data_IF_573035281938
#
_entry.id   IF_573035281938
#
_cell.length_a   1.000
_cell.length_b   1.000
_cell.length_c   1.000
_cell.angle_alpha   90.00
_cell.angle_beta   90.00
_cell.angle_gamma   90.00
#
_symmetry.space_group_name_H-M   'P 1'
#
loop_
_entity.id
_entity.type
_entity.pdbx_description
1 polymer ?
#
# COMPACT_ATOMS: atom_id res chain seq x y z
N UNK A 1 -16.98 -3.01 24.11
CA UNK A 1 -15.85 -3.00 23.85
C UNK A 1 -15.48 -2.72 22.44
N UNK A 2 -15.21 -1.55 21.92
CA UNK A 2 -14.02 -0.90 22.78
C UNK A 2 -12.59 -0.95 22.09
N UNK A 3 -12.64 -1.08 20.58
CA UNK A 3 -11.39 -0.66 19.51
C UNK A 3 -9.95 -0.33 20.76
N UNK A 4 -9.15 -0.89 20.60
CA UNK A 4 -7.67 -0.45 21.23
C UNK A 4 -7.00 0.82 20.42
N UNK A 5 -6.59 1.92 20.77
CA UNK A 5 -6.26 3.18 20.17
C UNK A 5 -4.54 2.88 19.43
N UNK A 6 -4.61 2.08 18.73
CA UNK A 6 -3.96 1.56 17.74
C UNK A 6 -4.03 1.01 16.42
N UNK A 7 -5.50 1.87 15.90
CA UNK A 7 -5.59 1.39 14.51
C UNK A 7 -5.24 2.68 14.01
N UNK A 8 -4.15 3.34 12.97
CA UNK A 8 -3.62 4.38 12.61
C UNK A 8 -3.90 4.18 11.10
N UNK A 9 -3.74 2.99 10.10
CA UNK A 9 -4.13 3.20 9.12
C UNK A 9 -5.50 1.65 8.89
N UNK A 10 -6.30 1.98 8.25
CA UNK A 10 -6.92 0.51 7.47
C UNK A 10 -7.46 0.89 6.09
N UNK A 11 -6.34 0.45 5.74
CA UNK A 11 -5.96 0.09 3.78
C UNK A 11 -7.33 -0.69 3.18
N UNK A 12 -8.41 0.15 3.29
CA UNK A 12 -9.28 -0.54 2.86
C UNK A 12 -8.88 -1.02 0.82
N UNK A 13 -8.72 -2.64 0.90
CA UNK A 13 -8.60 -3.02 -0.85
C UNK A 13 -9.76 -2.16 -1.37
N UNK A 14 -9.82 -1.82 -2.00
CA UNK A 14 -10.93 -1.33 -2.75
C UNK A 14 -10.49 -2.55 -4.31
N UNK A 15 -10.74 -3.49 -3.86
CA UNK A 15 -11.01 -5.14 -4.86
C UNK A 15 -12.11 -4.23 -6.27
N UNK A 16 -11.99 -4.45 -7.27
CA UNK A 16 -12.83 -4.15 -8.25
C UNK A 16 -11.94 -4.34 -9.98
N UNK A 17 -11.85 -5.55 -10.35
CA UNK A 17 -12.08 -5.52 -11.81
C UNK A 17 -10.54 -5.96 -12.41
N UNK A 18 -9.65 -7.30 -12.03
CA UNK A 18 -9.33 -7.40 -13.20
C UNK A 18 -9.35 -7.92 -14.29
N UNK A 19 -9.26 -7.54 -15.86
CA UNK A 19 -9.02 -7.95 -16.56
C UNK A 19 -8.32 -7.48 -17.69
N UNK A 20 -6.62 -7.50 -18.17
CA UNK A 20 -6.21 -7.06 -19.17
C UNK A 20 -4.88 -5.82 -18.08
N UNK A 21 -4.72 -6.63 -16.96
CA UNK A 21 -4.68 -5.12 -16.30
C UNK A 21 -2.77 -4.84 -15.33
N UNK A 22 -2.24 -5.20 -15.84
CA UNK A 22 -1.07 -4.70 -15.40
C UNK A 22 -0.87 -3.20 -15.22
N UNK A 23 -0.96 -2.42 -16.17
CA UNK A 23 -0.90 -1.10 -16.06
C UNK A 23 -2.23 -0.12 -15.37
N UNK A 24 -3.08 -0.81 -14.90
CA UNK A 24 -4.21 -0.69 -14.16
C UNK A 24 -4.26 -0.72 -12.85
N UNK A 25 -4.20 -2.13 -12.50
CA UNK A 25 -2.84 -2.36 -11.21
C UNK A 25 -2.38 -1.90 -10.42
N UNK A 26 -0.99 -1.74 -11.05
CA UNK A 26 -0.21 -0.39 -11.00
C UNK A 26 -0.59 0.44 -10.55
N UNK A 27 -1.26 1.28 -11.47
CA UNK A 27 -2.31 2.51 -11.06
C UNK A 27 -2.96 2.74 -10.01
N UNK A 28 -3.98 1.59 -9.71
CA UNK A 28 -4.23 1.36 -8.42
C UNK A 28 -3.95 1.15 -7.17
N UNK A 29 -2.87 0.36 -7.07
CA UNK A 29 -1.76 0.68 -5.97
C UNK A 29 -0.68 1.26 -5.78
N UNK A 30 -0.39 2.32 -7.20
CA UNK A 30 0.37 3.86 -6.79
C UNK A 30 -1.03 4.45 -6.23
N UNK A 31 -2.09 4.81 -6.65
CA UNK A 31 -2.69 5.21 -5.78
C UNK A 31 -3.25 5.29 -4.44
N UNK A 32 -3.20 4.27 -3.84
CA UNK A 32 -3.29 3.74 -2.67
C UNK A 32 -2.39 3.81 -1.85
N UNK A 33 -1.05 3.75 -2.20
CA UNK A 33 0.22 3.75 -1.36
C UNK A 33 0.08 5.45 -1.40
N UNK A 34 0.11 6.19 -2.83
CA UNK A 34 0.17 7.71 -2.55
C UNK A 34 -0.29 8.20 -1.67
N UNK A 35 -1.89 7.99 -1.48
CA UNK A 35 -2.87 8.63 -1.21
C UNK A 35 -2.96 8.42 1.06
N UNK A 36 -1.80 7.13 1.08
CA UNK A 36 -1.77 6.29 2.52
C UNK A 36 -0.41 7.26 2.86
N UNK A 37 0.45 7.79 2.20
CA UNK A 37 1.88 8.48 2.66
C UNK A 37 1.83 9.60 2.64
N UNK A 38 1.18 9.67 1.34
CA UNK A 38 0.28 11.47 1.82
C UNK A 38 -0.19 12.00 3.33
N UNK A 39 -0.84 11.03 3.63
CA UNK A 39 -1.84 11.55 4.89
C UNK A 39 -0.65 11.36 5.81
N UNK A 40 0.19 10.19 6.21
CA UNK A 40 1.29 10.17 7.11
C UNK A 40 2.68 10.56 7.24
N UNK A 41 2.88 10.86 5.78
CA UNK A 41 4.19 11.76 5.47
C UNK A 41 3.95 13.35 5.86
N UNK A 42 3.08 13.32 5.01
CA UNK A 42 2.45 14.86 4.60
C UNK A 42 2.57 15.64 3.33
N UNK A 43 2.88 16.26 2.93
CA UNK A 43 3.35 16.82 1.47
C UNK A 43 4.69 16.59 0.92
N UNK A 44 6.01 16.07 1.92
CA UNK A 44 7.06 15.62 1.77
C UNK A 44 7.07 14.47 1.31
N UNK A 45 6.01 13.42 0.99
CA UNK A 45 5.72 11.78 1.09
C UNK A 45 6.97 11.54 -0.04
N UNK A 46 7.51 10.50 -0.34
CA UNK A 46 7.86 9.71 -1.09
C UNK A 46 7.32 8.92 -2.14
N UNK A 47 6.66 9.09 -3.09
CA UNK A 47 5.44 8.97 -4.40
C UNK A 47 5.65 7.04 -4.29
N UNK A 48 4.93 6.65 -4.40
CA UNK A 48 5.15 4.86 -4.65
C UNK A 48 5.21 4.77 -6.45
N UNK A 49 6.49 4.49 -6.77
CA UNK A 49 7.02 3.90 -8.00
C UNK A 49 6.44 2.93 -8.95
N UNK A 50 6.91 3.08 -10.22
CA UNK A 50 6.86 1.75 -10.71
C UNK A 50 7.88 0.48 -10.66
N UNK A 51 8.97 1.07 -10.14
CA UNK A 51 10.05 -0.21 -9.66
C UNK A 51 9.83 -0.16 -7.98
N UNK A 52 8.90 0.61 -7.54
CA UNK A 52 8.30 -0.17 -6.08
C UNK A 52 7.40 -1.40 -6.30
N UNK A 53 6.55 -1.08 -7.57
CA UNK A 53 5.78 -2.43 -8.25
C UNK A 53 6.97 -3.38 -8.05
N UNK A 54 7.47 -3.42 -9.09
CA UNK A 54 8.33 -5.05 -9.73
C UNK A 54 9.21 -4.90 -7.97
N UNK A 55 9.81 -4.16 -7.28
CA UNK A 55 10.47 -4.68 -6.02
C UNK A 55 9.30 -5.54 -5.65
N UNK A 56 8.79 -5.29 -4.89
CA UNK A 56 7.55 -5.44 -3.60
C UNK A 56 6.05 -5.74 -4.29
N UNK A 57 5.19 -5.75 -4.98
CA UNK A 57 4.24 -6.04 -5.49
C UNK A 57 4.10 -6.92 -6.56
N UNK A 58 4.71 -7.16 -7.46
CA UNK A 58 4.61 -8.26 -9.01
C UNK A 58 4.99 -9.35 -7.95
N UNK A 59 4.06 -10.34 -8.65
CA UNK A 59 4.46 -11.71 -8.25
C UNK A 59 3.78 -12.30 -6.78
N UNK A 60 3.83 -11.40 -5.71
CA UNK A 60 3.69 -11.54 -4.29
C UNK A 60 2.25 -11.54 -4.03
N UNK A 61 1.77 -12.27 -3.05
CA UNK A 61 0.40 -12.46 -2.53
C UNK A 61 0.61 -10.90 -1.97
N UNK A 62 -1.01 -10.35 -2.23
CA UNK A 62 -1.26 -8.59 -2.12
C UNK A 62 -0.58 -8.16 -0.79
N UNK A 63 -1.08 -9.20 0.72
CA UNK A 63 -0.42 -9.11 2.33
C UNK A 63 0.65 -8.74 1.99
N UNK A 64 1.47 -9.75 1.77
CA UNK A 64 2.67 -9.78 1.69
C UNK A 64 3.35 -8.14 0.74
N UNK A 65 3.09 -7.95 -0.51
CA UNK A 65 3.39 -7.28 -1.22
C UNK A 65 3.43 -5.39 -0.55
N UNK A 66 2.09 -5.44 0.28
CA UNK A 66 2.07 -4.06 1.05
C UNK A 66 2.82 -4.30 2.17
N UNK A 67 2.66 -5.37 2.78
CA UNK A 67 3.97 -5.90 4.14
C UNK A 67 5.21 -5.30 3.67
N UNK A 68 6.13 -5.70 2.50
CA UNK A 68 7.34 -5.74 2.04
C UNK A 68 7.79 -4.38 1.45
N UNK A 69 6.70 -3.63 1.24
CA UNK A 69 6.80 -2.04 0.62
C UNK A 69 6.49 -1.43 1.67
N UNK A 70 5.80 -1.51 2.86
CA UNK A 70 6.17 -0.69 4.11
C UNK A 70 7.13 -1.12 4.36
N UNK A 71 7.78 -1.70 4.98
CA UNK A 71 8.88 -2.36 5.48
C UNK A 71 9.44 -1.69 4.92
N UNK A 72 10.02 -1.44 3.39
CA UNK A 72 11.10 -0.84 2.91
C UNK A 72 11.04 0.59 2.78
N UNK A 73 9.90 0.93 3.29
CA UNK A 73 9.94 2.33 4.10
C UNK A 73 9.79 2.62 5.21
N UNK A 74 10.52 1.82 5.85
CA UNK A 74 10.71 1.43 7.69
C UNK A 74 9.22 2.13 7.99
N UNK A 75 8.62 1.34 7.52
CA UNK A 75 6.90 1.73 8.00
C UNK A 75 6.27 0.28 8.12
N UNK A 76 6.32 0.12 9.86
CA UNK A 76 5.99 -1.39 10.37
C UNK A 76 4.28 -0.68 10.76
N UNK A 77 3.49 -1.93 10.34
CA UNK A 77 1.89 -2.11 10.60
C UNK A 77 1.81 -3.32 11.83
N UNK A 78 1.16 -2.81 12.81
CA UNK A 78 0.70 -4.10 13.44
C UNK A 78 -0.09 -4.76 13.00
N UNK A 79 -0.10 -6.18 13.07
CA UNK A 79 -1.01 -6.98 12.02
C UNK A 79 -2.03 -7.23 13.07
N UNK A 80 -3.28 -7.39 12.19
CA UNK A 80 -5.10 -7.00 13.11
C UNK A 80 -4.90 -8.47 13.06
#
# INVERSE_FOLDING_TARGET
>A
MGLPDAISACLFDLDGVLTGTAVLHRKAWKRTFDEFLKHREGPNFRPFTDQDYYDYVDGRPRADGVRTFLASRAITLPEG
#
